data_IF_461482165747
#
_entry.id   IF_461482165747
#
_cell.length_a   1.000
_cell.length_b   1.000
_cell.length_c   1.000
_cell.angle_alpha   90.00
_cell.angle_beta   90.00
_cell.angle_gamma   90.00
#
_symmetry.space_group_name_H-M   'P 1'
#
loop_
_entity.id
_entity.type
_entity.pdbx_description
1 polymer ?
#
# COMPACT_ATOMS: atom_id res chain seq x y z
N UNK A 1 -9.48 59.83 5.65
CA UNK A 1 -8.81 59.01 4.91
C UNK A 1 -8.93 57.65 5.32
N UNK A 2 -8.83 56.71 4.32
CA UNK A 2 -9.30 55.50 4.48
C UNK A 2 -8.35 54.76 4.22
N UNK A 3 -7.70 53.67 4.83
CA UNK A 3 -7.28 53.00 4.42
C UNK A 3 -7.10 51.43 4.20
N UNK A 4 -7.89 51.40 3.03
CA UNK A 4 -7.44 50.48 2.88
C UNK A 4 -6.73 49.50 2.32
N UNK A 5 -6.53 48.25 3.09
CA UNK A 5 -5.40 47.41 3.18
C UNK A 5 -6.07 45.93 2.66
N UNK A 6 -5.61 45.47 1.84
CA UNK A 6 -6.13 44.99 1.01
C UNK A 6 -5.50 43.69 1.88
N UNK A 7 -6.16 43.11 2.53
CA UNK A 7 -5.99 41.87 3.19
C UNK A 7 -5.59 41.41 2.83
N UNK A 8 -4.35 40.95 2.56
CA UNK A 8 -3.89 39.56 1.53
C UNK A 8 -4.44 38.21 2.64
N UNK A 9 -5.02 38.28 2.14
CA UNK A 9 -5.36 36.65 2.42
C UNK A 9 -4.44 35.73 1.70
N UNK A 10 -3.21 35.53 2.39
CA UNK A 10 -2.72 34.35 2.03
C UNK A 10 -2.76 33.25 2.11
N UNK A 11 -3.71 32.40 1.17
CA UNK A 11 -4.25 31.55 1.54
C UNK A 11 -2.03 30.42 1.51
N UNK A 12 -2.43 30.49 2.71
CA UNK A 12 -1.47 29.25 3.04
C UNK A 12 -2.01 28.09 2.37
N UNK A 13 -0.98 27.78 1.27
CA UNK A 13 -0.86 26.67 0.96
C UNK A 13 -0.20 25.90 1.15
N UNK A 14 -0.97 25.51 2.76
CA UNK A 14 -0.11 24.16 3.55
C UNK A 14 -0.38 22.70 1.71
N UNK A 15 0.61 23.22 0.89
CA UNK A 15 1.11 21.75 0.56
C UNK A 15 1.37 20.57 0.68
N UNK A 16 -0.02 19.90 1.46
CA UNK A 16 0.42 18.76 2.61
C UNK A 16 1.90 17.92 1.11
N UNK A 17 2.48 17.65 1.87
CA UNK A 17 3.54 16.98 1.00
C UNK A 17 2.88 15.64 0.73
N UNK A 18 3.10 15.80 -0.83
CA UNK A 18 2.59 14.90 -1.41
C UNK A 18 3.08 13.46 -1.22
N UNK A 19 2.62 12.46 -0.62
CA UNK A 19 2.49 11.33 0.12
C UNK A 19 2.00 10.82 -1.48
N UNK A 20 2.50 11.56 -2.54
CA UNK A 20 1.96 11.31 -4.21
C UNK A 20 2.63 9.38 -4.31
N UNK A 21 3.77 9.31 -3.89
CA UNK A 21 4.90 8.28 -3.97
C UNK A 21 4.36 6.96 -3.37
N UNK A 22 3.53 7.18 -2.56
CA UNK A 22 3.70 5.89 -1.49
C UNK A 22 2.57 5.00 -2.00
N UNK A 23 2.59 4.10 -2.46
CA UNK A 23 2.05 2.58 -2.71
C UNK A 23 0.43 2.60 -2.56
N UNK A 24 -0.13 2.51 -3.78
CA UNK A 24 -1.78 2.09 -3.47
C UNK A 24 -2.37 1.12 -3.47
N UNK A 25 -3.38 0.47 -3.12
CA UNK A 25 -3.59 -0.97 -2.91
C UNK A 25 -4.48 -0.50 -3.49
N UNK A 26 -5.00 -1.27 -4.78
CA UNK A 26 -6.63 -1.07 -5.27
C UNK A 26 -7.40 -2.27 -5.20
N UNK A 27 -6.77 -3.29 -4.71
CA UNK A 27 -7.76 -4.27 -4.19
C UNK A 27 -6.99 -5.61 -3.87
N UNK A 28 -7.59 -6.36 -3.18
CA UNK A 28 -6.83 -7.73 -2.51
C UNK A 28 -7.84 -8.73 -2.66
N UNK A 29 -7.35 -9.75 -3.06
CA UNK A 29 -8.20 -11.35 -3.10
C UNK A 29 -7.67 -11.98 -2.12
N UNK A 30 -8.57 -12.77 -1.56
CA UNK A 30 -8.01 -14.06 -0.76
C UNK A 30 -8.83 -15.10 -0.65
N UNK A 31 -7.62 -15.95 -1.10
CA UNK A 31 -8.34 -17.61 -1.03
C UNK A 31 -7.44 -18.58 -0.44
N UNK A 32 -8.39 -19.43 -0.15
CA UNK A 32 -8.26 -20.75 0.85
C UNK A 32 -7.23 -21.61 -0.28
N UNK A 33 -6.21 -22.06 0.15
CA UNK A 33 -5.93 -23.03 -0.38
C UNK A 33 -5.31 -24.36 0.35
N UNK A 34 -5.54 -25.32 1.01
CA UNK A 34 -5.22 -26.52 2.05
C UNK A 34 -5.35 -25.50 3.15
N UNK A 35 -4.30 -25.54 3.48
CA UNK A 35 -4.64 -24.85 5.37
C UNK A 35 -3.98 -23.69 5.03
N UNK A 36 -3.49 -23.18 4.10
CA UNK A 36 -3.10 -21.83 3.91
C UNK A 36 -3.58 -21.08 3.15
N UNK A 37 -2.97 -19.96 2.68
CA UNK A 37 -3.51 -18.78 1.93
C UNK A 37 -3.14 -18.51 1.22
N UNK A 38 -3.77 -17.74 -0.22
CA UNK A 38 -3.21 -17.11 -1.21
C UNK A 38 -3.66 -15.80 -1.10
N UNK A 39 -2.89 -14.51 -1.15
CA UNK A 39 -3.59 -13.47 -1.59
C UNK A 39 -3.05 -12.90 -3.09
N UNK A 40 -3.65 -11.84 -3.27
CA UNK A 40 -3.35 -11.31 -4.87
C UNK A 40 -3.48 -9.67 -4.10
N UNK A 41 -2.56 -9.00 -4.49
CA UNK A 41 -2.59 -7.80 -4.49
C UNK A 41 -2.37 -6.92 -5.86
N UNK A 42 -3.27 -5.77 -5.97
CA UNK A 42 -2.82 -4.97 -6.95
C UNK A 42 -2.49 -3.73 -6.34
N UNK A 43 -1.51 -3.18 -7.15
CA UNK A 43 -1.24 -2.19 -6.56
C UNK A 43 -0.91 -1.15 -8.09
N UNK A 44 -0.76 0.42 -7.54
CA UNK A 44 -0.41 1.42 -8.53
C UNK A 44 0.57 2.18 -7.61
N UNK A 45 1.67 2.34 -8.45
CA UNK A 45 2.54 2.98 -7.80
C UNK A 45 2.95 3.72 -9.04
N UNK A 46 3.85 4.99 -9.00
CA UNK A 46 4.44 5.69 -10.52
C UNK A 46 6.10 4.83 -10.32
N UNK A 47 5.92 3.48 -11.15
CA UNK A 47 7.38 3.16 -10.69
C UNK A 47 8.29 4.19 -11.99
N UNK A 48 9.59 4.50 -11.92
CA UNK A 48 10.64 5.06 -13.17
C UNK A 48 11.72 4.08 -13.15
N UNK A 49 11.56 3.49 -12.45
CA UNK A 49 12.67 2.72 -12.75
C UNK A 49 13.64 1.66 -11.22
N UNK A 50 14.87 1.61 -11.27
CA UNK A 50 15.36 0.75 -10.22
C UNK A 50 15.49 2.03 -8.83
N UNK A 51 15.74 3.16 -9.49
CA UNK A 51 15.58 4.23 -7.92
C UNK A 51 14.60 4.51 -7.32
N UNK A 52 13.42 4.27 -7.98
CA UNK A 52 12.11 4.39 -7.45
C UNK A 52 11.11 3.46 -8.19
N UNK A 53 10.37 2.53 -7.49
CA UNK A 53 9.66 1.10 -7.43
C UNK A 53 8.71 0.69 -6.18
N UNK A 54 7.50 0.53 -6.44
CA UNK A 54 7.17 -0.27 -5.37
C UNK A 54 7.80 -1.68 -5.36
N UNK A 55 8.78 -2.16 -4.24
CA UNK A 55 9.26 -3.44 -4.13
C UNK A 55 8.79 -4.58 -3.36
N UNK A 56 8.17 -4.32 -2.92
CA UNK A 56 7.35 -5.41 -2.07
C UNK A 56 5.59 -5.23 -1.22
N UNK A 57 5.21 -6.00 -0.63
CA UNK A 57 3.86 -5.66 -0.20
C UNK A 57 3.88 -7.25 0.94
N UNK A 58 3.91 -6.41 2.07
CA UNK A 58 3.41 -7.41 3.06
C UNK A 58 1.89 -7.78 4.01
N UNK A 59 2.08 -8.61 4.54
CA UNK A 59 0.82 -8.97 5.00
C UNK A 59 0.93 -9.10 6.44
N UNK A 60 0.24 -8.80 7.41
CA UNK A 60 0.58 -8.13 8.64
C UNK A 60 -0.96 -8.34 9.42
N UNK A 61 -0.67 -9.43 10.80
CA UNK A 61 -1.83 -8.79 11.54
C UNK A 61 -2.21 -7.55 12.30
N UNK A 62 -3.07 -7.42 13.50
CA UNK A 62 -3.60 -5.88 13.95
C UNK A 62 -2.55 -5.80 14.54
N UNK A 63 -1.50 -5.91 15.07
CA UNK A 63 -0.37 -6.06 16.05
C UNK A 63 0.98 -5.58 15.06
N UNK A 64 0.81 -5.46 13.66
CA UNK A 64 2.17 -5.36 13.21
C UNK A 64 2.56 -6.06 12.73
N UNK A 65 2.33 -7.29 13.21
CA UNK A 65 3.14 -8.86 13.18
C UNK A 65 3.10 -9.06 11.79
N UNK A 66 4.66 -9.39 10.64
CA UNK A 66 4.36 -9.70 9.33
C UNK A 66 4.22 -11.06 9.41
N UNK A 67 2.95 -11.55 8.42
CA UNK A 67 2.48 -12.62 8.41
C UNK A 67 2.91 -13.42 6.56
N UNK A 68 3.25 -12.84 5.75
CA UNK A 68 4.06 -12.93 4.93
C UNK A 68 4.43 -11.55 4.32
N UNK A 69 5.18 -12.19 3.31
CA UNK A 69 5.89 -10.59 2.11
C UNK A 69 6.15 -11.37 0.56
N UNK A 70 5.95 -10.23 0.28
CA UNK A 70 5.84 -10.78 -1.53
C UNK A 70 6.95 -9.74 -2.30
N UNK A 71 8.31 -10.11 -2.24
CA UNK A 71 9.20 -8.97 -2.87
C UNK A 71 8.33 -8.75 -4.49
N UNK A 72 9.00 -7.94 -4.96
CA UNK A 72 8.77 -7.59 -6.05
C UNK A 72 10.07 -7.14 -6.56
N UNK A 73 10.44 -8.11 -7.59
CA UNK A 73 11.91 -8.16 -8.32
C UNK A 73 12.08 -7.23 -9.56
N UNK A 74 11.43 -6.37 -9.73
CA UNK A 74 11.70 -5.33 -10.68
C UNK A 74 10.84 -4.30 -10.80
N UNK A 75 11.19 -3.30 -11.49
CA UNK A 75 9.71 -1.95 -11.51
C UNK A 75 9.17 -2.33 -12.46
N UNK A 76 7.76 -1.67 -12.45
CA UNK A 76 6.60 -1.80 -12.91
C UNK A 76 6.48 -0.73 -14.10
N UNK A 77 7.25 -0.34 -14.99
CA UNK A 77 7.07 1.14 -15.23
C UNK A 77 5.70 1.18 -16.54
N UNK A 78 5.19 0.45 -17.32
CA UNK A 78 4.49 0.21 -18.39
C UNK A 78 3.63 -0.48 -17.96
N UNK A 79 3.34 -1.57 -16.59
CA UNK A 79 2.33 -2.16 -16.60
C UNK A 79 1.68 -1.55 -15.20
N UNK A 80 0.62 -0.69 -15.12
CA UNK A 80 -0.15 -0.32 -13.86
C UNK A 80 -1.83 -0.27 -14.13
N UNK A 81 -2.23 -0.40 -13.16
CA UNK A 81 -1.73 -0.81 -12.13
C UNK A 81 -1.38 -2.63 -12.70
N UNK A 82 -1.09 -3.44 -11.33
CA UNK A 82 -0.44 -4.69 -11.62
C UNK A 82 -0.85 -5.34 -10.51
N UNK A 83 -0.83 -6.77 -10.75
CA UNK A 83 -1.29 -7.81 -9.65
C UNK A 83 -0.52 -8.67 -9.50
N UNK A 84 -0.01 -9.30 -8.10
CA UNK A 84 1.04 -10.23 -8.09
C UNK A 84 0.62 -11.14 -6.59
N UNK A 85 0.86 -11.91 -6.91
CA UNK A 85 0.11 -13.20 -5.07
C UNK A 85 0.78 -13.58 -4.63
N UNK A 86 1.31 -14.19 -3.11
CA UNK A 86 1.87 -14.72 -2.48
C UNK A 86 0.90 -15.51 -2.07
N UNK A 87 1.90 -16.72 -1.93
CA UNK A 87 0.85 -18.40 -1.72
C UNK A 87 1.53 -18.34 0.07
N UNK A 88 0.83 -19.53 0.53
CA UNK A 88 1.37 -20.10 1.92
C UNK A 88 1.39 -18.73 2.48
N UNK A 89 0.56 -18.20 2.92
CA UNK A 89 0.59 -17.06 4.00
C UNK A 89 -0.22 -17.91 5.29
N UNK A 90 0.16 -17.77 6.26
CA UNK A 90 -0.24 -18.89 6.95
C UNK A 90 -1.15 -17.52 7.93
N UNK A 91 -2.60 -17.67 8.00
CA UNK A 91 -3.30 -17.12 9.07
C UNK A 91 -3.12 -18.13 10.60
N UNK A 92 -3.09 -17.18 11.43
CA UNK A 92 -3.60 -18.08 12.90
C UNK A 92 -5.68 -18.56 13.08
N UNK A 93 -5.41 -19.58 13.39
CA UNK A 93 -6.81 -20.01 13.92
C UNK A 93 -7.40 -18.70 14.78
N UNK A 94 -8.87 -18.59 13.73
CA UNK A 94 -10.10 -17.56 14.47
C UNK A 94 -9.81 -16.30 13.94
N UNK A 95 -8.50 -15.75 13.36
CA UNK A 95 -7.91 -14.40 13.17
C UNK A 95 -9.18 -14.37 12.23
N UNK A 96 -9.93 -13.08 12.43
CA UNK A 96 -10.91 -12.78 10.77
C UNK A 96 -10.33 -11.60 10.41
N UNK A 97 -9.40 -10.90 10.31
CA UNK A 97 -8.89 -9.70 9.54
C UNK A 97 -7.55 -9.94 9.82
N UNK A 98 -6.68 -9.55 8.57
CA UNK A 98 -5.47 -9.16 7.93
C UNK A 98 -5.07 -8.08 7.40
N UNK A 99 -4.03 -7.26 7.17
CA UNK A 99 -4.46 -6.32 6.70
C UNK A 99 -3.10 -6.45 5.45
N UNK A 100 -2.95 -6.01 4.60
CA UNK A 100 -1.66 -5.57 3.80
C UNK A 100 -1.25 -3.98 3.50
N UNK A 101 -0.28 -4.25 3.24
CA UNK A 101 0.85 -2.75 2.93
C UNK A 101 1.83 -2.98 1.77
N UNK A 102 2.33 -1.84 0.99
CA UNK A 102 3.15 -2.25 -0.35
C UNK A 102 4.07 -0.96 0.23
N UNK A 103 5.16 -1.44 0.08
CA UNK A 103 6.47 -0.47 0.19
C UNK A 103 7.18 -0.09 -0.92
N UNK A 104 7.25 1.18 -0.87
CA UNK A 104 8.62 1.72 -1.79
C UNK A 104 9.89 1.89 -1.81
N UNK A 105 10.59 1.50 -2.61
CA UNK A 105 12.39 1.71 -2.51
C UNK A 105 12.82 2.89 -1.65
N UNK A 106 11.58 3.92 -1.71
CA UNK A 106 12.05 5.37 -1.23
C UNK A 106 11.88 5.15 0.16
N UNK A 107 11.68 4.28 0.86
CA UNK A 107 10.76 3.89 2.29
C UNK A 107 9.71 4.14 2.44
N UNK A 108 8.54 4.67 1.78
CA UNK A 108 7.43 4.97 1.83
C UNK A 108 6.83 3.56 2.21
N UNK A 109 5.79 3.69 2.59
CA UNK A 109 4.60 2.36 2.77
C UNK A 109 3.00 2.83 2.23
N UNK A 110 2.85 2.23 2.00
CA UNK A 110 0.95 2.31 1.53
C UNK A 110 0.41 2.98 2.85
N UNK A 111 -0.21 4.61 3.01
CA UNK A 111 -0.44 5.43 3.86
C UNK A 111 -1.24 4.75 5.00
N UNK A 112 -2.17 3.82 4.90
CA UNK A 112 -2.79 3.06 5.40
C UNK A 112 -2.98 1.60 5.09
N UNK A 113 -2.56 0.58 5.77
CA UNK A 113 -2.99 -0.91 5.21
C UNK A 113 -4.21 -0.78 5.31
N UNK A 114 -4.60 -1.99 4.22
CA UNK A 114 -5.51 -2.07 3.83
C UNK A 114 -5.94 -3.23 4.77
N UNK A 115 -7.21 -3.19 5.55
CA UNK A 115 -8.07 -4.53 6.03
C UNK A 115 -8.70 -5.36 4.89
N UNK A 116 -8.49 -6.83 5.24
CA UNK A 116 -9.04 -8.20 4.50
C UNK A 116 -9.53 -8.69 5.56
N UNK A 117 -11.07 -9.20 4.86
CA UNK A 117 -11.43 -9.50 6.11
C UNK A 117 -11.12 -11.63 5.21
N UNK A 118 -11.10 -12.51 6.20
CA UNK A 118 -10.66 -13.60 6.39
C UNK A 118 -11.54 -15.00 5.86
N UNK A 119 -12.11 -15.31 5.40
CA UNK A 119 -13.41 -16.04 5.27
C UNK A 119 -13.47 -17.70 5.87
N UNK A 120 -14.13 -17.85 5.73
CA UNK A 120 -14.54 -19.26 6.46
C UNK A 120 -14.83 -20.44 6.09
#
# INVERSE_FOLDING_TARGET
MKLNFPLLALALWSAAPVLADAPEILDVAIEKQGMDWQLSVTIRHPDSGWDHYADGWEVIDAKGKRLGYRELMHPHVDEQPFTRSLRNVMVPDGMREIYVRAHCSDGLWTAEPVAVAVPF
#
